data_IF_245854552853
#
_entry.id   IF_245854552853
#
_cell.length_a   1.000
_cell.length_b   1.000
_cell.length_c   1.000
_cell.angle_alpha   90.00
_cell.angle_beta   90.00
_cell.angle_gamma   90.00
#
_symmetry.space_group_name_H-M   'P 1'
#
loop_
_entity.id
_entity.type
_entity.pdbx_description
1 polymer ?
#
# COMPACT_ATOMS: atom_id res chain seq x y z
N UNK A 1 -17.67 -14.74 10.09
CA UNK A 1 -16.53 -14.91 9.57
C UNK A 1 -15.37 -14.32 9.86
N UNK A 2 -14.24 -14.63 9.99
CA UNK A 2 -13.22 -14.22 10.53
C UNK A 2 -12.36 -12.88 9.30
N UNK A 3 -12.31 -11.97 9.97
CA UNK A 3 -11.73 -11.39 9.18
C UNK A 3 -10.26 -11.06 8.47
N UNK A 4 -10.10 -11.01 6.97
CA UNK A 4 -9.01 -11.15 6.63
C UNK A 4 -8.03 -10.59 6.95
N UNK A 5 -6.76 -10.66 7.14
CA UNK A 5 -5.62 -9.35 7.38
C UNK A 5 -4.57 -9.00 6.26
N UNK A 6 -5.67 -7.97 5.85
CA UNK A 6 -5.06 -7.18 4.73
C UNK A 6 -3.90 -6.07 4.80
N UNK A 7 -2.55 -6.23 4.02
CA UNK A 7 -1.98 -4.94 4.31
C UNK A 7 -1.53 -4.20 3.20
N UNK A 8 -1.95 -2.95 3.28
CA UNK A 8 -1.77 -2.39 1.67
C UNK A 8 -0.46 -1.14 2.14
N UNK A 9 0.06 -1.13 1.10
CA UNK A 9 1.28 -0.18 0.69
C UNK A 9 0.96 0.64 -0.33
N UNK A 10 1.27 2.23 0.12
CA UNK A 10 1.18 3.60 -0.52
C UNK A 10 2.50 3.59 -0.90
N UNK A 11 2.84 3.56 -2.27
CA UNK A 11 3.84 3.92 -3.31
C UNK A 11 4.71 2.52 -3.36
N UNK A 12 5.43 2.99 -5.01
CA UNK A 12 6.07 1.76 -5.18
C UNK A 12 7.63 1.96 -5.50
N UNK A 13 8.18 3.02 -4.61
CA UNK A 13 9.66 3.80 -4.62
C UNK A 13 10.41 2.55 -4.42
N UNK A 14 11.62 3.36 -3.89
CA UNK A 14 12.59 2.59 -3.54
C UNK A 14 12.64 1.94 -2.00
N UNK A 15 11.02 2.27 -1.23
CA UNK A 15 11.34 1.54 0.43
C UNK A 15 9.93 0.58 0.09
N UNK A 16 8.97 1.04 -1.21
CA UNK A 16 7.67 0.67 -1.03
C UNK A 16 7.86 -0.77 -1.59
N UNK A 17 8.38 -0.95 -3.40
CA UNK A 17 8.30 -2.10 -3.91
C UNK A 17 9.05 -3.41 -3.43
N UNK A 18 10.31 -3.64 -2.72
CA UNK A 18 10.47 -3.89 -1.74
C UNK A 18 10.11 -4.56 -0.77
N UNK A 19 9.37 -3.47 -0.18
CA UNK A 19 8.57 -4.18 1.02
C UNK A 19 7.31 -4.75 0.47
N UNK A 20 6.40 -4.57 -0.10
CA UNK A 20 5.39 -5.05 -1.27
C UNK A 20 6.02 -6.62 -1.48
N UNK A 21 7.64 -6.62 -1.95
CA UNK A 21 7.39 -8.10 -2.17
C UNK A 21 8.04 -8.80 -1.20
N UNK A 22 8.22 -8.50 0.28
CA UNK A 22 8.62 -9.06 0.91
C UNK A 22 7.19 -9.62 1.98
N UNK A 23 6.32 -8.30 1.88
CA UNK A 23 4.91 -8.74 2.09
C UNK A 23 4.55 -10.31 1.49
N UNK A 24 4.30 -10.04 0.29
CA UNK A 24 3.86 -11.35 -0.57
C UNK A 24 4.89 -12.26 -0.63
N UNK A 25 5.75 -12.41 -0.37
CA UNK A 25 7.03 -13.46 -0.39
C UNK A 25 6.52 -14.17 1.17
N UNK A 26 6.57 -13.61 2.30
CA UNK A 26 6.02 -14.19 3.66
C UNK A 26 4.59 -13.87 4.04
N UNK A 27 3.90 -14.48 3.47
CA UNK A 27 2.69 -14.03 3.08
C UNK A 27 1.78 -14.95 4.49
N UNK A 28 2.51 -16.38 3.85
CA UNK A 28 1.73 -17.49 4.93
C UNK A 28 2.50 -17.06 6.55
N UNK A 29 3.73 -17.46 6.23
CA UNK A 29 4.33 -16.99 7.66
C UNK A 29 3.61 -16.01 8.45
N UNK A 30 3.40 -14.82 7.75
CA UNK A 30 3.22 -13.75 8.66
C UNK A 30 1.46 -13.97 9.10
N UNK A 31 0.73 -14.56 8.60
CA UNK A 31 -0.58 -14.61 8.82
C UNK A 31 -0.99 -13.37 7.61
N UNK A 32 -1.05 -12.98 6.37
CA UNK A 32 -1.29 -12.17 5.73
C UNK A 32 -2.13 -12.77 4.72
N UNK A 33 -3.55 -12.25 4.51
CA UNK A 33 -4.59 -12.81 4.02
C UNK A 33 -4.43 -11.90 2.10
N UNK A 34 -4.09 -11.14 1.95
CA UNK A 34 -3.78 -10.18 1.08
C UNK A 34 -2.83 -8.77 1.38
N UNK A 35 -2.07 -8.81 0.43
CA UNK A 35 -1.31 -7.51 0.17
C UNK A 35 -2.26 -6.61 -1.20
N UNK A 36 -2.16 -5.45 -0.88
CA UNK A 36 -2.66 -4.76 -1.58
C UNK A 36 -1.12 -3.55 -2.28
N UNK A 37 -1.30 -3.24 -3.12
CA UNK A 37 -0.46 -1.94 -3.24
C UNK A 37 -0.62 -0.37 -4.54
N UNK A 38 -0.69 0.74 -3.64
CA UNK A 38 -0.77 1.66 -4.21
C UNK A 38 -0.03 2.68 -5.27
N UNK A 39 -0.10 2.49 -6.59
CA UNK A 39 0.38 3.23 -7.32
C UNK A 39 0.28 4.64 -8.37
N UNK A 40 0.49 5.49 -7.99
CA UNK A 40 -0.13 6.72 -7.98
C UNK A 40 -0.13 7.37 -9.92
N UNK A 41 0.99 7.19 -10.35
CA UNK A 41 1.26 7.51 -11.24
C UNK A 41 0.80 6.01 -12.47
N UNK A 42 0.19 6.16 -13.77
CA UNK A 42 0.77 5.18 -14.80
C UNK A 42 1.86 5.48 -15.48
N UNK A 43 2.90 4.99 -15.50
CA UNK A 43 4.10 4.87 -16.30
C UNK A 43 4.24 3.75 -17.04
N UNK A 44 4.62 3.93 -18.10
CA UNK A 44 4.73 2.64 -19.33
C UNK A 44 6.14 2.17 -18.63
N UNK A 45 7.06 3.13 -18.17
CA UNK A 45 8.86 2.65 -17.64
C UNK A 45 8.47 1.85 -16.36
N UNK A 46 6.88 1.91 -15.57
CA UNK A 46 7.36 1.15 -14.45
C UNK A 46 6.19 -0.23 -14.90
N UNK A 47 6.23 -0.56 -16.07
CA UNK A 47 5.12 -1.43 -16.75
C UNK A 47 5.76 -3.15 -15.68
N UNK A 48 6.94 -3.26 -15.81
CA UNK A 48 7.63 -4.81 -15.79
C UNK A 48 7.03 -4.57 -13.90
N UNK A 49 7.67 -3.56 -13.23
CA UNK A 49 7.58 -3.96 -12.01
C UNK A 49 6.26 -4.04 -11.50
N UNK A 50 5.14 -3.05 -12.07
CA UNK A 50 4.19 -3.58 -11.25
C UNK A 50 3.61 -4.80 -11.67
N UNK A 51 4.32 -5.40 -12.89
CA UNK A 51 3.45 -6.97 -13.51
C UNK A 51 3.86 -7.84 -12.42
N UNK A 52 5.33 -7.54 -12.60
CA UNK A 52 6.25 -8.26 -11.34
C UNK A 52 5.47 -8.21 -9.64
N UNK A 53 4.70 -7.55 -9.34
CA UNK A 53 4.41 -7.22 -8.00
C UNK A 53 2.82 -8.04 -8.43
N UNK A 54 2.31 -8.17 -9.15
CA UNK A 54 0.94 -9.00 -9.30
C UNK A 54 1.02 -10.28 -8.97
N UNK A 55 2.03 -10.39 -10.28
CA UNK A 55 2.57 -11.89 -10.65
C UNK A 55 3.21 -12.75 -9.02
N UNK A 56 3.56 -11.47 -8.38
CA UNK A 56 4.04 -12.54 -6.94
C UNK A 56 2.77 -12.50 -6.01
N UNK A 57 1.23 -11.98 -6.62
CA UNK A 57 0.49 -11.82 -5.68
C UNK A 57 -0.25 -10.65 -5.08
N UNK A 58 0.64 -9.34 -5.26
CA UNK A 58 -0.47 -8.21 -4.72
C UNK A 58 -0.69 -7.78 -5.91
N UNK A 59 -2.13 -6.51 -5.56
CA UNK A 59 -3.43 -6.30 -6.03
C UNK A 59 -2.45 -5.11 -6.05
N UNK A 60 -3.17 -4.53 -7.51
CA UNK A 60 -2.78 -3.06 -8.07
C UNK A 60 -4.33 -2.35 -7.24
N UNK A 61 -3.72 -1.39 -6.68
CA UNK A 61 -4.58 0.03 -6.34
C UNK A 61 -4.10 0.91 -6.90
N UNK A 62 -5.16 1.75 -7.64
CA UNK A 62 -5.18 3.84 -8.28
C UNK A 62 -6.00 4.49 -7.77
N UNK A 63 -5.95 5.43 -8.12
CA UNK A 63 -6.91 6.85 -7.85
C UNK A 63 -8.14 6.37 -8.77
N UNK A 64 -9.43 6.60 -8.81
CA UNK A 64 -10.00 6.10 -9.47
C UNK A 64 -10.01 7.22 -11.15
N UNK A 65 -9.53 8.68 -11.28
CA UNK A 65 -8.94 8.83 -12.13
C UNK A 65 -7.91 8.27 -13.20
N UNK A 66 -7.31 7.49 -12.53
CA UNK A 66 -6.14 7.10 -13.39
C UNK A 66 -5.66 5.60 -13.76
N UNK A 67 -7.76 5.07 -13.55
CA UNK A 67 -7.84 3.58 -13.52
C UNK A 67 -8.08 2.74 -14.78
N UNK A 68 -8.30 3.89 -16.19
CA UNK A 68 -8.76 3.13 -17.44
C UNK A 68 -7.02 3.37 -17.40
N UNK A 69 -6.59 4.63 -17.47
CA UNK A 69 -4.64 4.78 -18.18
C UNK A 69 -4.21 3.30 -17.92
N UNK A 70 -4.45 2.85 -16.57
CA UNK A 70 -3.50 1.21 -15.72
C UNK A 70 -4.49 0.25 -16.77
N UNK A 71 -5.38 0.21 -17.01
CA UNK A 71 -5.80 -0.45 -17.92
C UNK A 71 -5.88 -0.23 -18.86
N UNK A 72 -5.68 0.59 -19.79
CA UNK A 72 -4.47 0.89 -21.06
C UNK A 72 -3.69 -0.03 -20.97
N UNK A 73 -2.70 0.01 -19.94
CA UNK A 73 -1.32 -0.06 -20.19
C UNK A 73 -1.05 -2.03 -20.15
N UNK A 74 -2.44 -2.63 -19.53
CA UNK A 74 -2.70 -3.83 -19.54
C UNK A 74 -2.47 -4.64 -18.03
N UNK A 75 -2.62 -3.78 -17.01
CA UNK A 75 -2.46 -3.76 -15.87
C UNK A 75 -4.03 -3.68 -14.87
N UNK A 76 -4.26 -5.40 -14.41
CA UNK A 76 -5.69 -5.69 -13.78
C UNK A 76 -5.58 -4.41 -12.75
N UNK A 77 -6.48 -3.61 -12.37
CA UNK A 77 -6.50 -2.55 -11.27
C UNK A 77 -7.41 -3.35 -10.16
N UNK A 78 -7.53 -3.83 -8.89
CA UNK A 78 -8.49 -4.67 -8.13
C UNK A 78 -9.06 -3.60 -7.53
N UNK A 79 -8.85 -2.31 -7.02
CA UNK A 79 -9.38 -1.44 -6.29
C UNK A 79 -8.98 0.04 -6.16
N UNK A 80 -9.93 0.57 -6.35
CA UNK A 80 -9.97 1.94 -5.89
C UNK A 80 -9.08 2.33 -4.40
N UNK A 81 -8.25 3.91 -4.52
CA UNK A 81 -7.17 4.32 -3.27
C UNK A 81 -8.99 3.86 -1.97
N UNK A 82 -9.40 4.57 -2.33
CA UNK A 82 -10.53 4.75 -0.87
C UNK A 82 -10.83 2.91 -0.23
N UNK A 83 -11.62 2.48 -1.20
CA UNK A 83 -11.75 1.18 -1.08
C UNK A 83 -11.03 0.15 -0.24
N UNK A 84 -9.31 0.58 -0.87
CA UNK A 84 -8.30 -0.57 -0.23
C UNK A 84 -7.91 0.10 0.77
N UNK A 85 -7.88 1.20 1.05
CA UNK A 85 -7.63 2.16 2.86
C UNK A 85 -9.12 1.08 3.37
N UNK A 86 -10.03 1.16 3.10
CA UNK A 86 -10.95 1.00 4.06
C UNK A 86 -11.11 -0.48 4.28
N UNK A 87 -10.67 -1.75 3.16
CA UNK A 87 -10.82 -2.72 3.25
C UNK A 87 -9.19 -3.51 4.27
N UNK A 88 -8.39 -2.32 4.48
CA UNK A 88 -6.95 -2.80 4.87
C UNK A 88 -6.90 -2.63 6.49
N UNK A 89 -6.39 -3.99 6.97
CA UNK A 89 -5.74 -4.21 8.50
C UNK A 89 -5.23 -2.99 8.71
N UNK A 90 -3.80 -3.17 8.25
CA UNK A 90 -2.73 -2.03 8.25
C UNK A 90 -2.36 -1.42 7.09
N UNK A 91 -2.52 0.16 6.78
CA UNK A 91 -1.56 0.53 6.21
C UNK A 91 -0.51 1.19 6.34
N UNK A 92 0.36 0.73 5.18
CA UNK A 92 2.12 1.67 5.45
C UNK A 92 2.15 1.92 4.41
N UNK A 93 2.45 3.60 4.87
CA UNK A 93 2.78 4.38 3.59
C UNK A 93 4.10 4.63 3.60
N UNK A 94 4.56 4.46 2.18
CA UNK A 94 6.11 4.83 1.94
C UNK A 94 6.62 5.83 0.73
N UNK A 95 5.47 6.70 0.98
CA UNK A 95 5.80 7.96 0.08
C UNK A 95 6.00 9.01 0.80
N UNK A 96 6.65 10.43 0.10
CA UNK A 96 7.45 11.16 0.47
C UNK A 96 5.84 12.28 1.19
N UNK A 97 4.93 11.62 0.96
CA UNK A 97 3.28 12.87 0.79
C UNK A 97 2.37 11.74 2.35
N UNK A 98 3.39 11.25 3.31
CA UNK A 98 2.52 10.74 4.01
C UNK A 98 1.64 11.27 5.18
N UNK A 99 1.57 12.54 5.39
CA UNK A 99 1.25 13.62 5.89
C UNK A 99 -0.07 14.00 5.66
N UNK A 100 0.10 13.85 4.02
CA UNK A 100 -0.69 14.88 3.17
C UNK A 100 -1.88 13.41 3.47
N UNK A 101 -1.81 12.32 2.99
CA UNK A 101 -2.73 11.30 2.78
C UNK A 101 -3.44 10.92 3.96
N UNK A 102 -2.47 11.19 4.82
CA UNK A 102 -3.11 11.61 6.55
C UNK A 102 -4.44 12.08 6.91
N UNK A 103 -4.31 13.34 6.62
CA UNK A 103 -4.84 14.54 6.30
C UNK A 103 -6.42 14.27 5.21
N UNK A 104 -5.91 13.32 4.04
CA UNK A 104 -6.81 13.54 3.34
C UNK A 104 -8.06 11.85 3.29
N UNK A 105 -7.16 10.82 3.69
CA UNK A 105 -7.70 9.79 3.93
C UNK A 105 -7.71 9.08 5.20
N UNK A 106 -6.65 8.87 6.37
CA UNK A 106 -5.89 8.27 7.30
C UNK A 106 -6.96 8.33 8.63
N UNK A 107 -7.14 9.72 8.38
CA UNK A 107 -7.91 10.14 9.66
C UNK A 107 -9.77 9.95 9.13
N UNK A 108 -9.93 10.19 8.20
CA UNK A 108 -11.41 9.85 8.09
C UNK A 108 -11.77 8.26 8.25
N UNK A 109 -10.97 7.57 7.35
CA UNK A 109 -11.61 6.28 6.58
C UNK A 109 -11.01 5.37 8.42
N UNK A 110 -11.80 5.20 9.02
CA UNK A 110 -12.31 3.83 9.79
C UNK A 110 -11.65 2.62 10.06
N UNK A 111 -11.65 2.01 8.62
CA UNK A 111 -11.54 0.39 8.18
C UNK A 111 -10.46 0.13 9.43
N UNK A 112 -9.26 0.64 9.05
CA UNK A 112 -8.04 -0.11 9.58
C UNK A 112 -7.74 -0.14 10.71
N UNK A 113 -7.01 -0.97 11.46
CA UNK A 113 -6.80 -0.96 13.13
C UNK A 113 -5.11 0.00 13.15
N UNK A 114 -4.36 0.17 12.26
CA UNK A 114 -3.17 1.01 12.68
C UNK A 114 -2.96 1.58 11.09
N UNK A 115 -1.93 3.01 11.35
CA UNK A 115 -0.86 3.50 9.76
C UNK A 115 0.05 3.48 10.58
N UNK A 116 1.01 3.03 9.51
CA UNK A 116 3.00 3.13 9.41
C UNK A 116 3.45 4.13 8.70
N UNK A 117 3.68 5.38 8.93
CA UNK A 117 4.88 6.16 7.43
C UNK A 117 6.25 5.46 7.92
N UNK A 118 6.59 5.33 6.45
CA UNK A 118 8.46 5.46 6.79
C UNK A 118 8.79 6.59 5.81
N UNK A 119 10.30 6.98 6.22
CA UNK A 119 11.34 8.09 6.04
C UNK A 119 11.11 9.03 6.87
N UNK A 120 11.36 10.50 6.51
CA UNK A 120 11.39 11.21 7.16
C UNK A 120 9.85 12.41 7.82
N UNK A 121 8.85 11.39 7.37
CA UNK A 121 7.60 12.16 8.29
C UNK A 121 7.81 12.58 9.24
N UNK A 122 7.40 13.80 9.86
CA UNK A 122 7.01 14.20 11.57
C UNK A 122 5.65 14.63 11.54
N UNK A 123 5.38 13.99 12.45
CA UNK A 123 3.95 14.59 13.22
C UNK A 123 2.90 13.38 12.59
N UNK A 124 3.38 12.48 11.52
CA UNK A 124 2.29 11.50 11.04
C UNK A 124 1.99 11.05 12.66
N UNK A 125 2.67 10.08 13.48
CA UNK A 125 2.42 9.07 14.63
C UNK A 125 3.61 8.93 15.56
N UNK A 126 3.37 8.17 16.38
CA UNK A 126 4.71 8.08 17.30
C UNK A 126 5.78 7.47 16.66
N UNK A 127 7.00 7.99 17.26
CA UNK A 127 8.10 7.92 16.39
C UNK A 127 8.53 6.40 16.92
N UNK A 128 9.05 5.64 15.99
CA UNK A 128 9.59 3.97 16.86
C UNK A 128 10.71 3.77 15.72
N UNK A 129 11.41 2.86 16.60
CA UNK A 129 12.77 2.25 16.73
C UNK A 129 13.01 0.98 17.32
N UNK A 130 12.89 0.13 16.22
CA UNK A 130 13.23 -1.39 17.11
C UNK A 130 14.82 -1.16 18.13
N UNK A 131 14.34 -2.05 19.46
CA UNK A 131 15.49 -2.00 20.36
C UNK A 131 15.78 -0.56 20.74
N UNK A 132 15.18 0.53 20.72
CA UNK A 132 14.93 1.69 21.41
C UNK A 132 13.66 2.53 22.40
N UNK A 133 12.77 2.08 21.21
CA UNK A 133 11.33 2.57 22.02
C UNK A 133 10.16 1.20 22.16
N UNK A 134 10.37 0.16 21.42
CA UNK A 134 9.73 -0.78 21.40
C UNK A 134 9.87 -1.36 22.93
#
# INVERSE_FOLDING_TARGET
>A
MPKKNIVHVVGTGTIGEPLIGLFTDFKEKWNIDEVTFHKRTPNVNDHATVEHLINRGGKLVTDEGAREEFARLGHRVSFTTEEAIERATVVVDCTPAGNDNKQKYYERIHGPKGFLAQGSEFGFGKPYARGIND
#
